data_IF_708666174524
#
_entry.id   IF_708666174524
#
_cell.length_a   1.000
_cell.length_b   1.000
_cell.length_c   1.000
_cell.angle_alpha   90.00
_cell.angle_beta   90.00
_cell.angle_gamma   90.00
#
_symmetry.space_group_name_H-M   'P 1'
#
loop_
_entity.id
_entity.type
_entity.pdbx_description
1 polymer ?
#
# COMPACT_ATOMS: atom_id res chain seq x y z
N UNK A 1 78.68 10.44 7.07
CA UNK A 1 78.55 9.37 8.28
C UNK A 1 77.52 10.53 9.25
N UNK A 2 76.36 11.00 9.18
CA UNK A 2 75.23 9.98 8.84
C UNK A 2 74.81 8.84 9.83
N UNK A 3 73.78 8.95 10.28
CA UNK A 3 73.11 7.58 11.09
C UNK A 3 72.83 8.10 12.76
N UNK A 4 71.84 8.45 13.66
CA UNK A 4 70.15 8.42 13.34
C UNK A 4 69.97 8.80 14.53
N UNK A 5 68.67 9.83 14.51
CA UNK A 5 67.50 10.27 15.20
C UNK A 5 66.39 9.09 15.47
N UNK A 6 67.00 8.51 16.69
CA UNK A 6 65.59 7.33 17.20
C UNK A 6 64.44 8.38 17.37
N UNK A 7 63.74 8.43 16.49
CA UNK A 7 62.31 9.13 16.77
C UNK A 7 61.04 7.84 17.13
N UNK A 8 61.43 7.52 18.21
CA UNK A 8 59.96 6.77 18.43
C UNK A 8 58.98 7.88 18.93
N UNK A 9 58.10 7.72 17.69
CA UNK A 9 56.60 8.45 17.88
C UNK A 9 56.04 7.46 18.59
N UNK A 10 55.76 8.12 19.79
CA UNK A 10 54.27 7.44 20.34
C UNK A 10 53.18 6.80 19.52
N UNK A 11 52.73 5.99 19.65
CA UNK A 11 51.76 4.86 19.29
C UNK A 11 50.81 4.82 20.86
N UNK A 12 50.51 6.05 20.54
CA UNK A 12 49.33 5.78 21.63
C UNK A 12 48.03 5.11 21.40
N UNK A 13 47.99 3.65 20.74
CA UNK A 13 47.06 2.94 20.82
C UNK A 13 46.12 3.25 21.82
N UNK A 14 45.00 3.98 21.43
CA UNK A 14 43.84 3.97 22.65
C UNK A 14 43.37 2.06 23.15
N UNK A 15 43.29 2.05 24.28
CA UNK A 15 43.34 0.51 24.64
C UNK A 15 41.50 0.53 24.38
N UNK A 16 40.73 0.12 23.00
CA UNK A 16 39.34 0.15 23.01
C UNK A 16 38.71 -0.84 24.47
N UNK A 17 38.46 -0.05 25.09
CA UNK A 17 37.90 -0.71 26.94
C UNK A 17 36.97 -1.87 25.71
N UNK A 18 37.50 -3.52 26.54
CA UNK A 18 37.01 -4.41 25.92
C UNK A 18 35.46 -4.37 26.59
N UNK A 19 35.68 -4.54 27.73
CA UNK A 19 33.94 -4.32 28.64
C UNK A 19 32.92 -3.23 27.98
N UNK A 20 33.31 -2.12 27.64
CA UNK A 20 32.67 -1.43 26.92
C UNK A 20 32.44 -1.99 25.54
N UNK A 21 32.97 -2.42 24.78
CA UNK A 21 32.78 -3.10 23.49
C UNK A 21 31.81 -4.04 23.90
N UNK A 22 31.97 -4.86 24.49
CA UNK A 22 30.91 -6.25 24.90
C UNK A 22 29.33 -5.30 25.04
N UNK A 23 29.69 -4.49 26.13
CA UNK A 23 28.31 -3.73 26.30
C UNK A 23 27.44 -2.81 25.29
N UNK A 24 28.36 -2.80 24.43
CA UNK A 24 27.88 -1.72 23.78
C UNK A 24 27.37 -2.84 22.50
N UNK A 25 28.20 -3.62 21.93
CA UNK A 25 27.12 -4.90 21.09
C UNK A 25 26.12 -5.36 21.42
N UNK A 26 26.34 -6.11 22.88
CA UNK A 26 24.80 -6.30 23.24
C UNK A 26 23.13 -5.52 23.42
N UNK A 27 23.92 -4.28 23.97
CA UNK A 27 22.72 -2.92 23.35
C UNK A 27 22.41 -3.28 21.84
N UNK A 28 23.22 -2.83 21.11
CA UNK A 28 22.84 -3.06 19.54
C UNK A 28 22.59 -4.46 19.24
N UNK A 29 22.71 -5.44 19.45
CA UNK A 29 22.03 -6.80 19.26
C UNK A 29 20.79 -6.92 20.18
N UNK A 30 20.53 -6.20 21.10
CA UNK A 30 19.28 -6.37 21.73
C UNK A 30 17.86 -5.08 20.69
N UNK A 31 18.95 -3.81 20.48
CA UNK A 31 17.54 -3.17 19.27
C UNK A 31 17.48 -3.63 18.19
N UNK A 32 18.51 -4.64 17.71
CA UNK A 32 18.22 -5.08 16.29
C UNK A 32 17.07 -6.14 16.45
N UNK A 33 17.21 -6.92 17.67
CA UNK A 33 15.71 -8.07 17.94
C UNK A 33 14.82 -7.85 17.67
N UNK A 34 14.67 -6.67 18.61
CA UNK A 34 13.54 -5.89 18.64
C UNK A 34 13.17 -5.09 17.52
N UNK A 35 13.49 -4.41 16.72
CA UNK A 35 13.73 -4.36 15.19
C UNK A 35 12.76 -5.16 14.37
N UNK A 36 13.80 -6.48 14.24
CA UNK A 36 13.38 -7.27 13.72
C UNK A 36 12.08 -7.90 14.38
N UNK A 37 11.24 -8.13 15.55
CA UNK A 37 10.15 -8.78 16.20
C UNK A 37 8.80 -7.15 15.30
N UNK A 38 9.11 -6.11 15.63
CA UNK A 38 8.69 -5.42 15.08
C UNK A 38 8.11 -5.46 13.82
N UNK A 39 9.19 -6.04 12.83
CA UNK A 39 8.71 -5.97 11.07
C UNK A 39 8.27 -7.04 11.29
N UNK A 40 8.49 -8.64 12.01
CA UNK A 40 8.04 -9.90 11.92
C UNK A 40 6.08 -9.38 12.31
N UNK A 41 6.10 -8.30 13.19
CA UNK A 41 4.80 -8.10 13.65
C UNK A 41 4.05 -7.02 12.73
N UNK A 42 4.75 -6.60 11.30
CA UNK A 42 3.95 -5.95 10.29
C UNK A 42 3.62 -6.84 9.63
N UNK A 43 4.96 -7.72 9.11
CA UNK A 43 4.38 -8.61 8.35
C UNK A 43 3.36 -9.57 8.57
N UNK A 44 2.94 -10.17 9.74
CA UNK A 44 2.00 -10.32 9.99
C UNK A 44 0.41 -9.53 9.85
N UNK A 45 0.71 -8.44 9.99
CA UNK A 45 -0.38 -7.49 10.19
C UNK A 45 -1.05 -7.29 8.51
N UNK A 46 0.05 -7.46 7.36
CA UNK A 46 0.00 -7.46 6.06
C UNK A 46 -0.91 -8.97 5.97
N UNK A 47 -0.68 -9.86 6.61
CA UNK A 47 -1.09 -11.02 6.03
C UNK A 47 -2.82 -11.16 6.28
N UNK A 48 -3.01 -9.97 7.43
CA UNK A 48 -4.32 -10.28 8.38
C UNK A 48 -5.04 -9.41 7.25
N UNK A 49 -4.69 -8.58 6.69
CA UNK A 49 -5.31 -7.28 5.48
C UNK A 49 -5.71 -8.26 4.39
N UNK A 50 -4.74 -8.78 3.76
CA UNK A 50 -4.41 -9.64 2.84
C UNK A 50 -5.79 -10.97 2.95
N UNK A 51 -5.76 -11.75 3.56
CA UNK A 51 -6.36 -12.96 3.56
C UNK A 51 -7.99 -12.20 3.75
N UNK A 52 -8.42 -11.28 4.12
CA UNK A 52 -9.26 -10.51 4.41
C UNK A 52 -9.44 -9.91 3.18
N UNK A 53 -8.94 -9.17 1.95
CA UNK A 53 -9.15 -8.77 0.86
C UNK A 53 -9.53 -9.82 0.43
N UNK A 54 -8.73 -10.88 0.48
CA UNK A 54 -9.37 -12.35 -0.72
C UNK A 54 -10.19 -12.64 -0.18
N UNK A 55 -10.85 -12.80 0.94
CA UNK A 55 -12.27 -13.15 1.34
C UNK A 55 -13.46 -12.11 0.80
N UNK A 56 -12.94 -11.09 0.68
CA UNK A 56 -13.91 -10.16 0.22
C UNK A 56 -14.00 -10.57 -1.65
N UNK A 57 -12.89 -10.20 -1.76
CA UNK A 57 -13.09 -10.97 -3.55
C UNK A 57 -13.51 -12.20 -3.79
N UNK A 58 -13.33 -13.43 -3.12
CA UNK A 58 -13.91 -14.55 -3.14
C UNK A 58 -15.81 -14.35 -2.79
N UNK A 59 -15.91 -13.79 -1.48
CA UNK A 59 -17.24 -13.50 -1.62
C UNK A 59 -18.39 -12.74 -2.92
N UNK A 60 -17.51 -11.71 -3.78
CA UNK A 60 -17.95 -11.12 -5.01
C UNK A 60 -17.77 -11.92 -5.37
N UNK A 61 -17.11 -12.53 -5.69
CA UNK A 61 -17.39 -13.69 -7.11
C UNK A 61 -18.57 -14.98 -6.58
N UNK A 62 -18.95 -15.28 -5.84
CA UNK A 62 -19.87 -15.77 -5.74
C UNK A 62 -20.85 -15.32 -5.75
N UNK A 63 -21.49 -14.18 -5.25
CA UNK A 63 -22.45 -13.59 -4.57
C UNK A 63 -23.43 -12.93 -6.15
N UNK A 64 -22.09 -11.50 -6.57
CA UNK A 64 -22.69 -11.00 -7.84
C UNK A 64 -21.56 -11.54 -8.92
N UNK A 65 -21.35 -12.65 -9.30
CA UNK A 65 -20.21 -13.02 -10.31
C UNK A 65 -19.13 -12.04 -11.02
N UNK A 66 -18.70 -11.56 -10.10
CA UNK A 66 -17.85 -10.84 -10.17
C UNK A 66 -16.16 -10.74 -9.05
N UNK A 67 -15.24 -10.40 -9.98
CA UNK A 67 -13.99 -10.33 -9.57
C UNK A 67 -13.42 -9.24 -9.28
N UNK A 68 -13.69 -8.34 -8.58
CA UNK A 68 -13.55 -7.18 -8.71
C UNK A 68 -11.97 -6.39 -8.31
N UNK A 69 -11.22 -7.62 -8.03
CA UNK A 69 -9.84 -7.46 -7.14
C UNK A 69 -9.38 -8.49 -8.66
N UNK A 70 -8.22 -7.78 -9.39
CA UNK A 70 -7.63 -8.27 -10.26
C UNK A 70 -5.92 -8.70 -9.19
N UNK A 71 -5.58 -8.14 -8.64
CA UNK A 71 -4.31 -8.58 -7.69
C UNK A 71 -4.33 -7.77 -6.78
N UNK A 72 -3.51 -8.65 -5.33
CA UNK A 72 -3.15 -7.71 -4.22
C UNK A 72 -1.65 -8.12 -4.06
N UNK A 73 -1.30 -6.95 -3.91
CA UNK A 73 0.52 -6.66 -3.42
C UNK A 73 0.90 -5.91 -2.23
N UNK A 74 1.62 -6.70 -1.19
CA UNK A 74 2.10 -6.23 -0.52
C UNK A 74 3.84 -5.50 -0.05
N UNK A 75 4.22 -5.37 0.59
CA UNK A 75 5.34 -4.58 0.86
C UNK A 75 5.96 -4.34 2.36
N UNK A 76 6.43 -4.82 3.45
CA UNK A 76 7.21 -4.03 4.47
C UNK A 76 8.21 -2.67 4.15
N UNK A 77 8.27 -1.77 4.43
CA UNK A 77 9.35 -0.41 4.29
C UNK A 77 10.89 -0.90 4.44
N UNK A 78 11.73 -0.85 3.61
CA UNK A 78 13.13 -1.05 4.13
C UNK A 78 13.30 -0.43 4.92
N UNK A 79 14.13 -0.74 6.28
CA UNK A 79 15.01 0.34 7.16
C UNK A 79 15.71 1.46 6.54
N UNK A 80 16.08 1.54 6.23
CA UNK A 80 16.71 2.78 5.60
C UNK A 80 15.70 3.54 5.11
N UNK A 81 14.95 3.09 4.43
CA UNK A 81 13.27 4.19 4.14
C UNK A 81 12.60 4.32 5.35
N UNK A 82 12.77 3.46 6.76
CA UNK A 82 12.14 3.81 7.45
C UNK A 82 13.08 5.56 8.15
N UNK A 83 14.50 4.90 8.40
CA UNK A 83 15.12 5.99 9.18
C UNK A 83 15.00 6.88 8.96
N UNK A 84 15.18 7.17 7.20
CA UNK A 84 14.97 8.53 6.52
C UNK A 84 13.89 9.13 6.73
N UNK A 85 12.43 8.45 6.99
CA UNK A 85 11.64 8.83 6.89
C UNK A 85 10.80 9.49 8.50
N UNK A 86 11.86 8.61 9.51
CA UNK A 86 11.77 9.41 10.73
C UNK A 86 12.84 10.53 10.66
N UNK A 87 13.42 10.82 10.38
CA UNK A 87 14.85 11.57 10.59
C UNK A 87 14.15 13.11 9.53
N UNK A 88 13.42 12.65 8.36
CA UNK A 88 12.84 14.25 8.15
C UNK A 88 11.43 14.68 8.67
N UNK A 89 11.02 13.75 9.53
CA UNK A 89 10.26 13.93 10.32
C UNK A 89 10.46 14.66 11.87
N UNK A 90 11.85 14.82 11.91
CA UNK A 90 12.79 15.04 13.40
C UNK A 90 12.71 14.33 14.32
N UNK A 91 12.31 12.75 14.17
CA UNK A 91 12.43 12.33 15.34
C UNK A 91 13.30 11.20 15.21
N UNK A 92 13.52 10.89 16.37
CA UNK A 92 14.51 10.12 16.50
C UNK A 92 14.47 8.25 16.23
N UNK A 93 15.48 7.65 15.83
CA UNK A 93 15.44 5.99 15.34
C UNK A 93 14.89 4.93 15.96
N UNK A 94 14.10 4.73 17.23
CA UNK A 94 13.12 4.07 18.23
C UNK A 94 12.33 3.48 17.59
N UNK A 95 12.14 2.47 18.18
CA UNK A 95 10.94 1.37 18.09
C UNK A 95 9.18 2.53 18.51
N UNK A 96 9.12 2.94 19.36
CA UNK A 96 8.24 3.39 19.40
C UNK A 96 7.95 4.56 18.94
N UNK A 97 8.81 5.42 18.23
CA UNK A 97 9.18 6.20 17.31
C UNK A 97 8.29 5.77 15.61
N UNK A 98 8.71 4.56 15.23
CA UNK A 98 7.98 4.12 14.46
C UNK A 98 6.62 3.65 14.17
N UNK A 99 6.24 3.03 15.44
CA UNK A 99 4.98 2.69 16.25
C UNK A 99 4.13 4.28 15.88
N UNK A 100 4.38 5.28 16.16
CA UNK A 100 3.48 6.07 16.70
C UNK A 100 3.46 7.26 15.47
N UNK A 101 4.70 7.40 14.61
CA UNK A 101 4.91 8.39 13.82
C UNK A 101 4.78 7.67 12.09
N UNK A 102 4.79 6.76 11.83
CA UNK A 102 4.77 5.72 10.60
C UNK A 102 3.51 5.43 10.56
N UNK A 103 3.09 5.77 9.45
CA UNK A 103 1.36 4.64 9.14
C UNK A 103 1.87 3.80 7.97
N UNK A 104 3.26 3.76 7.17
CA UNK A 104 3.37 3.24 5.87
C UNK A 104 4.51 2.18 5.74
N UNK A 105 4.38 1.54 7.48
CA UNK A 105 5.26 1.00 7.33
C UNK A 105 4.77 -0.78 6.93
N UNK A 106 4.09 -1.03 6.83
CA UNK A 106 2.96 -2.16 6.47
C UNK A 106 2.66 -1.74 5.31
N UNK A 107 2.61 -1.90 4.15
CA UNK A 107 1.89 -1.27 3.36
C UNK A 107 1.46 -2.69 2.21
N UNK A 108 -0.21 -2.73 1.76
CA UNK A 108 -0.75 -3.53 0.98
C UNK A 108 -1.87 -2.68 -0.08
N UNK A 109 -1.15 -3.27 -1.78
CA UNK A 109 -1.97 -2.47 -2.64
C UNK A 109 -3.05 -3.17 -3.23
N UNK A 110 -3.89 -2.79 -3.50
CA UNK A 110 -5.12 -3.43 -4.40
C UNK A 110 -5.49 -3.13 -5.44
N UNK A 111 -5.23 -3.77 -6.16
CA UNK A 111 -5.39 -3.22 -7.92
C UNK A 111 -7.00 -4.14 -8.21
N UNK A 112 -7.97 -3.29 -8.81
CA UNK A 112 -8.96 -3.21 -9.00
C UNK A 112 -9.36 -2.62 -10.84
N UNK A 113 -10.11 -3.66 -11.21
CA UNK A 113 -10.80 -3.61 -12.46
C UNK A 113 -10.83 -2.25 -13.13
N UNK A 114 -12.10 -1.25 -12.22
CA UNK A 114 -12.55 -0.60 -12.54
C UNK A 114 -13.00 0.50 -11.05
N UNK A 115 -12.98 1.72 -11.01
CA UNK A 115 -13.15 2.91 -10.31
C UNK A 115 -14.05 2.44 -9.08
N UNK A 116 -15.28 2.51 -9.69
CA UNK A 116 -16.23 2.31 -8.52
C UNK A 116 -15.84 0.84 -7.42
N UNK A 117 -14.98 -0.20 -7.92
CA UNK A 117 -14.76 -1.21 -7.46
C UNK A 117 -14.06 -0.62 -6.17
N UNK A 118 -12.84 0.31 -6.44
CA UNK A 118 -12.15 0.91 -5.05
C UNK A 118 -12.83 1.39 -4.46
N UNK A 119 -14.40 2.04 -4.21
CA UNK A 119 -15.15 2.45 -3.06
C UNK A 119 -15.89 1.54 -2.50
N UNK A 120 -16.14 0.53 -3.69
CA UNK A 120 -17.11 -0.48 -3.15
C UNK A 120 -15.79 -1.96 -1.90
N UNK A 121 -14.94 -2.12 -2.04
CA UNK A 121 -14.05 -2.96 -1.77
C UNK A 121 -12.93 -1.99 -0.20
N UNK A 122 -12.96 -1.23 -0.71
CA UNK A 122 -13.07 -0.02 0.44
C UNK A 122 -13.93 0.10 1.76
N UNK A 123 -14.93 0.65 1.21
CA UNK A 123 -16.40 0.42 1.96
C UNK A 123 -16.63 -1.26 2.50
N UNK A 124 -16.26 -2.26 1.99
CA UNK A 124 -16.31 -3.30 2.63
C UNK A 124 -15.63 -4.08 4.22
N UNK A 125 -14.14 -3.46 3.33
CA UNK A 125 -12.67 -3.29 4.43
C UNK A 125 -13.22 -3.02 5.40
N UNK A 126 -13.45 -1.42 5.66
CA UNK A 126 -13.77 -0.47 6.76
C UNK A 126 -15.04 -0.73 7.34
N UNK A 127 -16.25 -1.64 6.93
CA UNK A 127 -16.87 -2.30 7.76
C UNK A 127 -16.94 -3.29 8.95
N UNK A 128 -15.77 -4.16 8.41
CA UNK A 128 -15.73 -5.20 9.60
C UNK A 128 -15.38 -4.72 10.95
N UNK A 129 -15.75 -5.55 11.96
CA UNK A 129 -15.98 -4.93 13.07
C UNK A 129 -14.78 -5.15 13.70
N UNK A 130 -13.56 -5.58 13.05
CA UNK A 130 -12.02 -5.68 14.02
C UNK A 130 -11.11 -4.85 13.34
N UNK A 131 -11.74 -3.86 12.25
CA UNK A 131 -10.85 -2.40 11.78
C UNK A 131 -11.48 -1.08 11.69
N UNK A 132 -10.28 -0.54 12.47
CA UNK A 132 -10.77 0.92 12.92
C UNK A 132 -10.02 1.75 11.57
N UNK A 133 -10.36 2.59 10.83
CA UNK A 133 -10.12 3.61 9.86
C UNK A 133 -9.48 4.92 10.83
N UNK A 134 -8.13 5.03 10.72
CA UNK A 134 -7.42 5.92 11.41
C UNK A 134 -7.48 7.36 10.43
N UNK A 135 -7.13 7.05 9.06
CA UNK A 135 -7.64 7.94 7.53
C UNK A 135 -7.75 7.57 6.49
N UNK A 136 -8.34 8.71 5.57
CA UNK A 136 -8.61 8.44 4.33
C UNK A 136 -7.73 9.42 4.07
N UNK A 137 -7.18 9.30 2.43
CA UNK A 137 -6.72 10.11 1.45
C UNK A 137 -7.21 9.56 0.43
N UNK A 138 -8.32 10.76 -0.66
CA UNK A 138 -8.82 9.83 -1.46
C UNK A 138 -8.69 10.87 -2.86
N UNK A 139 -6.76 10.49 -3.77
CA UNK A 139 -6.17 11.39 -4.50
C UNK A 139 -7.41 10.86 -5.72
N UNK A 140 -8.37 9.98 -6.00
CA UNK A 140 -8.98 9.87 -6.67
C UNK A 140 -9.59 10.98 -7.02
N UNK A 141 -10.74 11.67 -6.26
CA UNK A 141 -11.30 12.39 -6.18
C UNK A 141 -10.47 13.69 -6.11
N UNK A 142 -9.43 14.06 -5.37
CA UNK A 142 -8.47 14.71 -5.40
C UNK A 142 -7.03 14.56 -5.74
N UNK A 143 -7.00 14.57 -7.01
CA UNK A 143 -5.89 14.35 -7.17
C UNK A 143 -4.41 15.36 -6.74
N UNK A 144 -3.25 14.51 -6.45
CA UNK A 144 -2.08 15.40 -6.54
C UNK A 144 -1.58 16.29 -7.86
N UNK A 145 -0.73 17.34 -7.47
CA UNK A 145 -0.49 17.82 -8.56
C UNK A 145 0.02 17.83 -9.34
N UNK A 146 0.76 16.38 -9.49
CA UNK A 146 1.60 15.93 -10.00
C UNK A 146 0.93 14.78 -11.42
N UNK A 147 -0.41 14.47 -10.69
CA UNK A 147 -1.26 14.11 -11.37
C UNK A 147 -1.49 12.57 -10.67
N UNK A 148 -0.97 11.97 -9.47
CA UNK A 148 -0.89 11.02 -8.83
C UNK A 148 -2.39 10.61 -8.68
N UNK A 149 -3.16 9.77 -8.78
CA UNK A 149 -4.39 9.15 -8.54
C UNK A 149 -4.39 7.40 -7.40
N UNK A 150 -5.03 7.40 -6.11
CA UNK A 150 -5.25 6.15 -5.56
C UNK A 150 -6.26 6.80 -4.53
N UNK A 151 -7.03 5.89 -3.97
CA UNK A 151 -7.69 5.96 -2.64
C UNK A 151 -6.30 5.24 -1.53
N UNK A 152 -5.96 6.04 -0.73
CA UNK A 152 -5.54 5.38 0.58
C UNK A 152 -6.16 5.34 1.77
N UNK A 153 -6.16 4.26 2.67
CA UNK A 153 -6.51 3.99 4.09
C UNK A 153 -5.50 3.49 4.48
N UNK A 154 -5.17 4.03 5.87
CA UNK A 154 -4.56 3.82 6.95
C UNK A 154 -5.85 3.35 8.16
N UNK A 155 -5.47 2.13 8.26
CA UNK A 155 -6.16 1.35 9.14
C UNK A 155 -5.06 0.88 10.13
N UNK A 156 -6.25 0.44 11.34
CA UNK A 156 -5.42 -0.36 12.18
C UNK A 156 -6.40 -1.69 12.30
N UNK A 157 -5.34 -3.19 12.59
CA UNK A 157 -6.31 -4.10 12.52
C UNK A 157 -5.29 -4.91 13.72
N UNK A 158 -6.43 -5.74 14.41
CA UNK A 158 -5.65 -6.79 15.60
C UNK A 158 -4.88 -7.64 15.15
N UNK A 159 -3.48 -8.21 15.83
CA UNK A 159 -2.51 -8.98 15.29
C UNK A 159 -2.16 -9.66 16.69
N UNK A 160 -2.45 -10.99 16.68
CA UNK A 160 -3.10 -11.59 17.91
C UNK A 160 -1.04 -12.90 17.80
N UNK A 161 -0.10 -12.37 18.78
CA UNK A 161 0.43 -13.21 19.20
C UNK A 161 0.37 -13.81 20.38
N UNK A 162 1.44 -14.94 20.52
CA UNK A 162 1.50 -15.42 21.91
C UNK A 162 1.03 -15.57 23.55
N UNK A 163 1.26 -14.24 23.38
CA UNK A 163 1.64 -13.42 24.80
C UNK A 163 0.59 -12.04 24.85
N UNK A 164 0.21 -11.58 23.38
CA UNK A 164 -0.09 -10.54 23.48
C UNK A 164 -1.33 -9.93 21.95
N UNK A 165 -2.38 -9.13 21.96
CA UNK A 165 -3.13 -8.68 20.71
C UNK A 165 -2.58 -7.78 20.99
N UNK A 166 -2.16 -7.19 19.47
CA UNK A 166 -1.44 -5.43 19.35
C UNK A 166 -2.41 -5.36 17.97
N UNK A 167 -2.55 -3.78 18.06
CA UNK A 167 -3.29 -3.08 17.41
C UNK A 167 -2.15 -2.53 16.11
N UNK A 168 -2.00 -2.74 15.18
CA UNK A 168 -1.05 -2.77 13.85
C UNK A 168 -1.44 -1.75 12.87
N UNK A 169 -0.95 -0.67 12.48
CA UNK A 169 -1.37 0.10 11.41
C UNK A 169 -0.77 -0.50 9.87
N UNK A 170 -1.62 -0.53 8.82
CA UNK A 170 -1.59 -0.57 7.41
C UNK A 170 -2.15 0.10 6.58
N UNK A 171 -1.00 0.58 5.95
CA UNK A 171 -1.69 1.77 4.69
C UNK A 171 -2.05 0.61 3.60
N UNK A 172 -3.47 0.82 3.50
CA UNK A 172 -3.54 -0.18 2.00
C UNK A 172 -4.14 1.35 1.45
N UNK A 173 -3.34 1.00 -0.23
CA UNK A 173 -3.63 1.46 -1.16
C UNK A 173 -4.65 0.53 -2.62
N UNK A 174 -5.98 0.95 -2.64
CA UNK A 174 -6.36 0.77 -3.49
C UNK A 174 -6.87 1.94 -4.91
N UNK A 175 -6.19 1.20 -6.16
CA UNK A 175 -6.31 1.37 -7.17
C UNK A 175 -6.56 0.81 -8.67
N UNK A 176 -6.83 1.49 -10.35
CA UNK A 176 -7.08 0.58 -11.24
C UNK A 176 -5.66 0.58 -11.83
N UNK A 177 -6.06 -0.42 -12.49
CA UNK A 177 -4.73 -1.26 -13.10
C UNK A 177 -4.19 -0.15 -14.12
N UNK A 178 -4.69 1.31 -14.38
CA UNK A 178 -4.71 2.25 -15.29
C UNK A 178 -3.71 3.21 -14.20
N UNK A 179 -4.06 3.12 -13.19
CA UNK A 179 -3.70 4.21 -12.06
C UNK A 179 -2.62 3.77 -11.53
N UNK A 180 -1.61 2.35 -11.53
CA UNK A 180 -1.08 1.67 -11.05
C UNK A 180 0.13 1.53 -12.11
N UNK A 181 -0.46 1.47 -13.29
CA UNK A 181 0.76 1.57 -14.21
C UNK A 181 1.14 2.87 -14.64
N UNK A 182 0.44 4.02 -14.05
CA UNK A 182 1.13 5.61 -14.27
C UNK A 182 2.10 5.98 -13.06
N UNK A 183 1.89 5.46 -11.91
CA UNK A 183 2.26 5.60 -10.89
C UNK A 183 3.72 4.65 -10.64
N UNK A 184 3.35 3.87 -11.11
CA UNK A 184 4.87 2.73 -11.40
C UNK A 184 5.95 3.20 -12.17
N UNK A 185 5.47 3.99 -13.48
CA UNK A 185 6.00 4.22 -14.30
C UNK A 185 6.33 5.88 -13.59
N UNK A 186 5.88 6.60 -13.35
CA UNK A 186 6.11 7.87 -12.78
C UNK A 186 7.31 7.96 -11.59
N UNK A 187 7.42 6.54 -10.83
CA UNK A 187 8.22 6.56 -9.55
C UNK A 187 9.40 6.03 -10.58
N UNK A 188 9.32 5.21 -11.43
CA UNK A 188 10.36 4.54 -12.24
C UNK A 188 11.29 5.92 -12.68
N UNK A 189 10.62 6.82 -13.66
CA UNK A 189 11.09 7.96 -14.53
C UNK A 189 11.81 8.88 -13.41
N UNK A 190 11.17 9.35 -12.07
CA UNK A 190 11.56 9.91 -11.56
C UNK A 190 12.99 9.52 -10.47
N UNK A 191 13.19 8.41 -9.89
CA UNK A 191 14.05 7.80 -9.10
C UNK A 191 14.73 7.38 -9.79
N UNK A 192 16.43 8.30 -8.97
CA UNK A 192 17.78 8.21 -9.58
C UNK A 192 18.15 9.36 -11.20
N UNK A 193 17.11 9.40 -11.56
CA UNK A 193 17.32 10.34 -12.62
C UNK A 193 17.29 12.02 -11.92
N UNK A 194 18.84 12.84 -12.71
CA UNK A 194 18.97 13.66 -12.70
C UNK A 194 18.33 14.43 -13.62
N UNK A 195 17.11 15.04 -14.16
CA UNK A 195 16.31 15.28 -14.85
C UNK A 195 16.32 16.93 -15.46
N UNK A 196 17.05 17.24 -16.42
CA UNK A 196 17.07 18.15 -16.79
C UNK A 196 15.70 18.53 -17.89
N UNK A 197 15.15 19.74 -17.63
CA UNK A 197 14.01 19.94 -17.89
C UNK A 197 12.55 19.54 -16.96
N UNK A 198 12.69 19.55 -15.79
CA UNK A 198 11.89 18.66 -14.94
C UNK A 198 10.12 19.74 -14.97
N UNK A 199 10.18 20.74 -15.21
CA UNK A 199 9.02 21.65 -15.49
C UNK A 199 8.44 21.11 -16.73
N UNK A 200 8.92 20.73 -17.24
CA UNK A 200 8.25 20.31 -18.86
C UNK A 200 7.84 19.05 -18.88
N UNK A 201 8.71 18.06 -18.19
CA UNK A 201 8.57 16.44 -17.97
C UNK A 201 7.16 16.63 -17.00
N UNK A 202 7.23 17.45 -15.85
CA UNK A 202 6.53 17.17 -15.05
C UNK A 202 5.02 17.37 -15.41
N UNK A 203 4.97 18.31 -16.65
CA UNK A 203 3.46 18.85 -17.08
C UNK A 203 3.41 17.60 -17.91
N UNK A 204 4.35 17.05 -18.80
CA UNK A 204 3.75 15.91 -19.75
C UNK A 204 3.14 14.61 -19.57
N UNK A 205 3.65 14.04 -17.79
CA UNK A 205 3.48 13.33 -17.08
C UNK A 205 2.16 13.44 -16.65
N UNK A 206 1.59 14.72 -16.12
CA UNK A 206 0.34 14.84 -15.77
C UNK A 206 -0.81 14.88 -16.38
N UNK A 207 0.05 15.57 -17.58
CA UNK A 207 -1.15 15.34 -19.02
C UNK A 207 -1.45 13.79 -19.11
N UNK A 208 -1.01 12.88 -19.25
CA UNK A 208 -0.94 11.20 -19.52
C UNK A 208 -1.82 10.85 -18.45
N UNK A 209 -1.15 11.08 -17.15
CA UNK A 209 -2.03 10.87 -15.50
C UNK A 209 -3.65 11.34 -15.95
N UNK A 210 -3.91 12.22 -16.70
CA UNK A 210 -4.84 12.73 -16.78
C UNK A 210 -6.06 12.07 -18.18
N UNK A 211 -5.06 11.84 -18.81
CA UNK A 211 -6.08 10.91 -20.08
C UNK A 211 -6.38 9.33 -19.93
N UNK A 212 -5.04 9.26 -19.19
CA UNK A 212 -5.54 7.72 -18.18
C UNK A 212 -6.67 7.79 -17.80
N UNK A 213 -6.62 8.91 -16.62
CA UNK A 213 -7.87 8.67 -15.94
C UNK A 213 -9.42 8.95 -16.65
N UNK A 214 -9.38 10.01 -17.56
CA UNK A 214 -10.79 9.97 -18.92
C UNK A 214 -10.31 8.41 -19.46
N UNK A 215 -9.52 7.64 -19.92
CA UNK A 215 -9.69 6.71 -20.11
C UNK A 215 -10.29 5.54 -18.83
N UNK A 216 -9.95 5.40 -17.40
CA UNK A 216 -10.40 4.62 -16.85
C UNK A 216 -12.13 4.75 -16.66
N UNK A 217 -12.51 6.00 -17.18
CA UNK A 217 -14.09 6.64 -17.16
C UNK A 217 -14.95 6.05 -18.01
N UNK A 218 -14.18 6.45 -18.99
CA UNK A 218 -14.51 6.32 -20.08
C UNK A 218 -15.42 4.13 -20.06
N UNK A 219 -14.58 3.64 -19.71
CA UNK A 219 -14.28 2.20 -19.20
C UNK A 219 -15.73 1.61 -18.43
N UNK A 220 -15.34 2.38 -17.27
CA UNK A 220 -16.42 2.36 -16.28
C UNK A 220 -17.77 2.27 -17.44
N UNK A 221 -17.94 3.70 -17.93
CA UNK A 221 -19.12 3.72 -18.42
C UNK A 221 -19.76 2.30 -19.52
N UNK A 222 -18.61 2.11 -20.08
CA UNK A 222 -18.83 0.77 -21.40
C UNK A 222 -19.57 -0.01 -20.47
N UNK A 223 -18.74 -0.43 -19.43
CA UNK A 223 -19.34 -1.78 -18.54
C UNK A 223 -20.51 -1.19 -17.95
N UNK A 224 -20.78 -0.36 -17.21
CA UNK A 224 -22.37 0.02 -17.10
C UNK A 224 -23.16 0.11 -18.17
N UNK A 225 -22.75 0.57 -19.26
CA UNK A 225 -23.60 -0.21 -20.50
C UNK A 225 -23.99 -1.21 -20.77
N UNK A 226 -23.32 -2.02 -20.53
CA UNK A 226 -23.01 -3.88 -20.74
C UNK A 226 -24.20 -4.17 -20.30
N UNK A 227 -23.76 -3.89 -18.67
CA UNK A 227 -24.48 -4.07 -17.70
C UNK A 227 -25.83 -4.32 -18.10
N UNK A 228 -26.48 -2.86 -18.36
CA UNK A 228 -27.89 -2.36 -18.48
C UNK A 228 -28.30 -3.31 -19.37
N UNK A 229 -27.66 -3.01 -20.77
CA UNK A 229 -28.11 -4.14 -21.81
C UNK A 229 -28.58 -5.61 -21.58
N UNK A 230 -28.09 -5.67 -20.82
CA UNK A 230 -27.84 -7.83 -20.25
C UNK A 230 -28.76 -7.86 -18.99
N UNK A 231 -28.95 -6.88 -18.38
CA UNK A 231 -30.11 -6.95 -17.25
C UNK A 231 -31.60 -6.62 -18.24
N UNK A 232 -31.56 -6.16 -18.87
CA UNK A 232 -32.73 -5.71 -20.07
C UNK A 232 -33.40 -6.99 -21.04
N UNK A 233 -32.12 -7.39 -21.58
CA UNK A 233 -32.73 -8.92 -21.76
C UNK A 233 -33.06 -9.87 -21.32
N UNK A 234 -32.10 -10.00 -19.79
CA UNK A 234 -32.53 -10.85 -18.90
C UNK A 234 -34.01 -10.71 -18.30
N UNK A 235 -34.62 -9.40 -18.19
CA UNK A 235 -36.13 -8.94 -18.04
C UNK A 235 -37.03 -9.61 -18.98
N UNK A 236 -36.43 -9.23 -20.11
CA UNK A 236 -37.78 -9.47 -21.16
C UNK A 236 -37.77 -11.13 -21.86
N UNK A 237 -36.89 -11.88 -21.39
CA UNK A 237 -36.17 -13.20 -21.42
C UNK A 237 -37.27 -13.71 -20.81
N UNK A 238 -37.35 -13.16 -19.17
CA UNK A 238 -38.43 -13.63 -18.51
C UNK A 238 -39.52 -13.17 -18.50
N UNK A 239 -39.80 -11.83 -19.18
CA UNK A 239 -41.64 -11.81 -19.04
C UNK A 239 -41.78 -12.52 -20.87
N UNK A 240 -41.28 -12.90 -21.68
CA UNK A 240 -41.59 -14.09 -22.52
C UNK A 240 -42.02 -15.33 -22.18
N UNK A 241 -41.14 -15.73 -21.04
CA UNK A 241 -41.61 -16.99 -20.34
C UNK A 241 -42.74 -17.24 -19.58
N UNK A 242 -43.28 -15.73 -19.50
CA UNK A 242 -44.37 -15.90 -18.20
C UNK A 242 -45.65 -15.74 -19.27
N UNK A 243 -45.79 -15.05 -20.48
CA UNK A 243 -46.61 -14.87 -21.52
C UNK A 243 -47.05 -15.87 -22.36
N UNK A 244 -47.30 -17.00 -22.08
CA UNK A 244 -47.53 -18.34 -23.03
C UNK A 244 -48.35 -19.51 -22.89
N UNK A 245 -48.27 -19.58 -21.45
CA UNK A 245 -48.97 -20.82 -20.36
C UNK A 245 -50.05 -20.48 -19.78
N UNK A 246 -50.37 -18.70 -19.37
CA UNK A 246 -51.65 -18.32 -19.00
C UNK A 246 -52.75 -17.48 -19.51
N UNK A 247 -53.03 -17.72 -20.87
CA UNK A 247 -53.68 -17.31 -21.45
C UNK A 247 -54.28 -18.25 -22.42
N UNK A 248 -54.23 -19.53 -22.65
CA UNK A 248 -54.72 -20.59 -23.09
C UNK A 248 -55.34 -21.70 -22.47
N UNK A 249 -55.79 -22.06 -21.69
CA UNK A 249 -56.39 -22.47 -20.63
C UNK A 249 -57.77 -22.55 -19.89
N UNK A 250 -58.73 -21.96 -20.91
CA UNK A 250 -60.04 -22.57 -20.67
C UNK A 250 -60.53 -23.85 -21.39
#
# INVERSE_FOLDING_TARGET
MEELEENTIGTELSVVNTDELIKNSEILINHTLQFQELMMMYDCAIKEVKTKLEVLNAELSVRYKRNPIEFISSRIKKPASIAKKLQTKGKSIRISEIEDTLSDVAGVRVICSFIDDIYEIASMLVRQDDITLVKQKDYINEPKPNGYRSLHLIIEIPVFFSDQKKMMKVEVQIRTIAMDFWASLEHQLRYKHVINDEEIISKELKECADDIAATDIRMLNIRNKIQESTNDESILDKMNKVDLSSFYSF
#
